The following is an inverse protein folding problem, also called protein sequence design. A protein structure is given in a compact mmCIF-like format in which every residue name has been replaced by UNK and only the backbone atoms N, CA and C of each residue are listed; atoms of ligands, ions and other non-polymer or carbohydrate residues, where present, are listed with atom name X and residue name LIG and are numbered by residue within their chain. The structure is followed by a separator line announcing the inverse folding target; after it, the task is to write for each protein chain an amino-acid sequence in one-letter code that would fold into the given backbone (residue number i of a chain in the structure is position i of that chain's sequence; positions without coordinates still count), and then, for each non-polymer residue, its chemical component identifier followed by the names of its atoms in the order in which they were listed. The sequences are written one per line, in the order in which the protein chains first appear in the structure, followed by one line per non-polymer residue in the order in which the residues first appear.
data_IF_734362301055
#
_entry.id   IF_734362301055
#
_cell.length_a   1.000
_cell.length_b   1.000
_cell.length_c   1.000
_cell.angle_alpha   90.00
_cell.angle_beta   90.00
_cell.angle_gamma   90.00
#
_symmetry.space_group_name_H-M   'P 1'
#
loop_
_entity.id
_entity.type
_entity.pdbx_description
1 polymer ?
#
# COMPACT_ATOMS: atom_id res chain seq x y z
N UNK A 1 11.57 40.88 -33.90
CA UNK A 1 12.18 39.81 -34.65
C UNK A 1 12.62 39.21 -33.78
N UNK A 2 12.86 39.63 -32.17
CA UNK A 2 13.51 38.97 -31.19
C UNK A 2 12.52 38.38 -30.08
N UNK A 3 10.97 38.90 -30.24
CA UNK A 3 10.51 38.29 -29.84
C UNK A 3 9.68 36.85 -30.17
N UNK A 4 10.12 36.39 -31.31
CA UNK A 4 10.20 35.35 -32.08
C UNK A 4 10.65 34.14 -31.58
N UNK A 5 12.18 34.22 -31.00
CA UNK A 5 12.66 33.52 -30.21
C UNK A 5 11.78 32.92 -29.15
N UNK A 6 11.56 33.80 -28.37
CA UNK A 6 10.93 33.81 -26.88
C UNK A 6 9.13 32.90 -27.05
N UNK A 7 9.00 32.79 -28.16
CA UNK A 7 7.60 32.11 -28.14
C UNK A 7 8.26 30.21 -28.75
N UNK A 8 9.14 30.31 -29.51
CA UNK A 8 10.22 29.31 -28.87
C UNK A 8 10.48 28.31 -28.61
N UNK A 9 10.98 29.35 -27.26
CA UNK A 9 11.55 28.83 -25.93
C UNK A 9 10.55 28.13 -25.48
N UNK A 10 9.40 28.96 -25.11
CA UNK A 10 8.15 29.09 -24.32
C UNK A 10 7.69 27.51 -24.81
N UNK A 11 7.34 27.32 -26.42
CA UNK A 11 7.19 25.83 -26.96
C UNK A 11 8.51 24.48 -26.86
N UNK A 12 8.94 24.75 -26.82
CA UNK A 12 10.08 23.79 -26.21
C UNK A 12 10.35 23.47 -24.73
N UNK A 13 10.19 24.52 -24.04
CA UNK A 13 10.11 24.29 -22.06
C UNK A 13 8.47 23.45 -21.76
N UNK A 14 7.30 23.75 -22.96
CA UNK A 14 6.57 23.05 -22.62
C UNK A 14 6.15 21.72 -23.19
N UNK A 15 7.49 20.60 -23.62
CA UNK A 15 7.54 19.54 -23.76
C UNK A 15 8.16 18.89 -22.45
N UNK A 16 7.03 18.71 -21.93
CA UNK A 16 7.77 17.57 -20.91
C UNK A 16 8.86 16.74 -20.85
N UNK A 17 10.21 16.48 -19.83
CA UNK A 17 10.68 15.34 -20.31
C UNK A 17 10.51 14.50 -20.45
N UNK A 18 10.89 13.56 -21.24
CA UNK A 18 10.01 11.90 -21.38
C UNK A 18 10.59 10.97 -20.38
N UNK A 19 11.02 11.30 -19.74
CA UNK A 19 11.96 10.35 -18.64
C UNK A 19 11.36 10.84 -17.35
N UNK A 20 10.61 11.72 -16.96
CA UNK A 20 10.07 12.08 -15.32
C UNK A 20 9.16 10.62 -14.86
N UNK A 21 9.97 9.83 -14.20
CA UNK A 21 9.37 9.42 -12.83
C UNK A 21 8.04 9.38 -12.38
N UNK A 22 6.76 8.97 -12.20
CA UNK A 22 5.80 9.19 -11.86
C UNK A 22 5.74 9.50 -10.79
N UNK A 23 4.93 10.17 -9.53
CA UNK A 23 5.15 10.11 -8.19
C UNK A 23 4.48 8.96 -7.65
N UNK A 24 5.42 8.09 -6.65
CA UNK A 24 4.47 7.17 -5.75
C UNK A 24 2.90 7.28 -5.81
N UNK A 25 2.37 6.40 -6.11
CA UNK A 25 1.13 6.75 -5.66
C UNK A 25 0.44 6.36 -4.11
N UNK A 26 -0.22 7.51 -4.04
CA UNK A 26 -0.66 7.27 -2.42
C UNK A 26 -2.26 6.91 -2.92
N UNK A 27 -2.52 5.54 -1.93
CA UNK A 27 -3.44 4.86 -1.88
C UNK A 27 -3.99 4.36 -0.46
N UNK A 28 -5.24 4.42 -0.80
CA UNK A 28 -5.88 4.46 0.63
C UNK A 28 -7.16 2.79 0.04
N UNK A 29 -7.01 1.50 1.09
CA UNK A 29 -8.11 1.40 1.01
C UNK A 29 -9.54 1.61 2.59
N UNK A 30 -10.09 0.47 2.27
CA UNK A 30 -11.24 0.61 3.42
C UNK A 30 -11.95 -0.64 3.04
N UNK A 31 -13.34 -1.06 3.78
CA UNK A 31 -14.12 -2.11 3.84
C UNK A 31 -15.66 -1.06 3.74
N UNK A 32 -16.34 -0.89 2.99
CA UNK A 32 -17.97 -0.95 3.15
C UNK A 32 -18.36 -1.58 3.54
N UNK A 33 -19.76 -1.04 3.69
CA UNK A 33 -20.67 -1.92 4.63
C UNK A 33 -21.05 -3.61 4.48
N UNK A 34 -20.84 -3.09 2.71
CA UNK A 34 -21.41 -4.82 2.18
C UNK A 34 -20.19 -5.28 2.77
N UNK A 35 -19.22 -5.26 2.92
CA UNK A 35 -17.76 -6.30 3.24
C UNK A 35 -16.95 -6.17 1.91
N UNK A 36 -17.37 -5.50 1.02
CA UNK A 36 -16.42 -5.51 -0.27
C UNK A 36 -15.23 -3.86 -0.06
N UNK A 37 -14.04 -4.03 -0.65
CA UNK A 37 -12.92 -3.00 -0.31
C UNK A 37 -13.68 -2.36 -2.04
N UNK A 38 -12.85 -1.12 -0.70
CA UNK A 38 -12.55 0.10 -1.31
C UNK A 38 -11.52 0.81 -2.08
N UNK A 39 -10.84 1.13 -2.95
CA UNK A 39 -9.34 1.80 -3.04
C UNK A 39 -9.56 3.34 -3.74
N UNK A 40 -8.71 4.20 -3.64
CA UNK A 40 -8.76 5.14 -3.61
C UNK A 40 -8.15 6.28 -2.80
N UNK A 41 -8.10 7.76 -2.77
CA UNK A 41 -8.41 8.74 -2.03
C UNK A 41 -9.00 8.84 -0.78
N UNK A 42 -8.51 9.01 0.14
CA UNK A 42 -9.31 8.78 1.55
C UNK A 42 -9.48 10.28 1.86
N UNK A 43 -10.53 10.72 2.31
CA UNK A 43 -11.20 11.68 3.16
C UNK A 43 -12.01 11.32 4.50
N UNK A 44 -11.07 12.21 5.42
CA UNK A 44 -12.06 11.83 6.92
C UNK A 44 -12.41 13.19 6.70
N UNK A 45 -13.83 13.22 7.50
CA UNK A 45 -14.58 14.72 7.75
C UNK A 45 -14.19 15.20 9.37
N UNK A 46 -14.93 15.92 9.80
CA UNK A 46 -14.78 16.34 11.12
C UNK A 46 -15.44 15.68 11.92
N UNK A 47 -15.96 14.26 11.61
CA UNK A 47 -16.67 13.77 12.58
C UNK A 47 -15.96 12.51 12.53
N UNK A 48 -14.89 12.23 11.89
CA UNK A 48 -14.18 10.95 11.64
C UNK A 48 -14.86 10.07 10.55
N UNK A 49 -15.60 10.33 10.31
CA UNK A 49 -16.02 9.48 8.75
C UNK A 49 -15.26 9.57 7.87
N UNK A 50 -14.97 7.95 7.80
CA UNK A 50 -14.01 8.03 6.64
C UNK A 50 -14.54 7.24 4.84
N UNK A 51 -14.16 7.90 4.21
CA UNK A 51 -15.06 7.85 2.49
C UNK A 51 -13.77 7.66 2.31
N UNK A 52 -13.76 7.02 0.87
CA UNK A 52 -12.96 6.49 -0.43
C UNK A 52 -13.45 7.03 -0.89
N UNK A 53 -12.53 7.67 -2.22
CA UNK A 53 -13.08 8.49 -3.29
C UNK A 53 -12.48 8.03 -4.63
N UNK A 54 -12.65 7.69 -5.57
CA UNK A 54 -12.37 7.07 -7.20
C UNK A 54 -10.61 7.87 -7.07
N UNK A 55 -9.91 7.53 -7.18
CA UNK A 55 -8.68 7.89 -7.54
C UNK A 55 -8.32 8.03 -9.20
N UNK A 56 -7.40 8.89 -9.53
CA UNK A 56 -7.21 8.88 -11.08
C UNK A 56 -6.75 7.69 -11.93
N UNK A 57 -6.95 7.02 -12.20
CA UNK A 57 -7.11 5.37 -13.30
C UNK A 57 -6.66 4.22 -12.09
N UNK A 58 -7.66 4.67 -10.94
CA UNK A 58 -8.34 3.74 -9.71
C UNK A 58 -9.73 2.96 -10.22
N UNK A 59 -9.09 1.47 -10.76
CA UNK A 59 -10.41 1.17 -11.03
C UNK A 59 -11.15 0.06 -9.34
N UNK A 60 -12.59 0.55 -8.70
CA UNK A 60 -12.62 -0.21 -8.32
C UNK A 60 -14.00 0.56 -7.53
N UNK A 61 -14.51 -0.12 -6.14
CA UNK A 61 -15.28 0.53 -5.23
C UNK A 61 -15.13 1.49 -4.48
N UNK A 62 -16.03 2.32 -4.50
CA UNK A 62 -16.13 3.66 -3.72
C UNK A 62 -17.35 4.13 -2.96
N UNK A 63 -16.72 4.76 -1.75
CA UNK A 63 -17.71 5.31 -0.84
C UNK A 63 -17.24 5.36 1.03
N UNK A 64 -18.04 5.06 1.43
CA UNK A 64 -18.25 5.28 3.04
C UNK A 64 -17.51 3.90 3.45
N UNK A 65 -16.28 3.99 4.20
CA UNK A 65 -15.90 2.82 4.73
C UNK A 65 -15.61 2.83 6.17
N UNK A 66 -15.57 1.18 6.90
CA UNK A 66 -15.35 1.28 8.44
C UNK A 66 -13.97 1.76 8.56
N UNK A 67 -13.69 3.03 9.40
CA UNK A 67 -12.20 3.84 9.69
C UNK A 67 -11.07 2.78 9.91
N UNK A 68 -11.44 1.49 10.92
CA UNK A 68 -10.62 0.06 11.43
C UNK A 68 -10.13 -0.32 10.65
N UNK A 69 -10.63 -0.52 9.17
CA UNK A 69 -10.25 -1.41 8.24
C UNK A 69 -9.15 -0.13 6.89
N UNK A 70 -9.15 1.14 7.77
CA UNK A 70 -8.43 1.61 6.92
C UNK A 70 -6.85 1.66 6.35
N UNK A 71 -6.18 1.25 5.32
CA UNK A 71 -5.26 0.90 5.01
C UNK A 71 -4.48 2.01 4.37
N UNK A 72 -3.26 2.28 4.09
CA UNK A 72 -2.56 3.11 3.26
C UNK A 72 -1.61 1.79 2.51
N UNK A 73 -1.49 2.14 1.00
CA UNK A 73 -0.84 1.61 0.15
C UNK A 73 0.86 1.69 0.64
N UNK A 74 1.84 0.94 0.72
CA UNK A 74 3.04 0.96 0.82
C UNK A 74 3.85 1.55 -0.55
N UNK A 75 3.33 1.70 -1.43
CA UNK A 75 3.88 2.18 -2.69
C UNK A 75 4.89 1.16 -3.52
N UNK A 76 4.77 -0.18 -2.85
CA UNK A 76 5.66 -1.43 -3.05
C UNK A 76 4.55 -2.19 -3.77
N UNK A 77 4.52 -3.09 -4.75
CA UNK A 77 3.86 -4.11 -5.41
C UNK A 77 4.30 -5.66 -4.92
N UNK A 78 3.66 -5.98 -5.24
CA UNK A 78 3.53 -7.79 -5.10
C UNK A 78 4.13 -8.62 -5.84
N UNK A 79 4.54 -9.70 -5.70
CA UNK A 79 4.82 -10.95 -7.28
C UNK A 79 3.95 -10.56 -8.60
N UNK A 80 2.64 -10.29 -7.99
CA UNK A 80 1.80 -10.55 -9.22
C UNK A 80 1.54 -9.44 -9.28
N UNK A 81 2.14 -7.75 -9.07
CA UNK A 81 2.54 -6.48 -9.34
C UNK A 81 0.71 -5.84 -8.76
N UNK A 82 0.47 -6.59 -7.70
CA UNK A 82 -0.52 -5.80 -6.74
C UNK A 82 0.16 -4.84 -5.69
N UNK A 83 -0.86 -3.83 -5.85
CA UNK A 83 -0.29 -2.75 -4.35
C UNK A 83 -0.84 -3.42 -3.03
N UNK A 84 0.68 -3.45 -2.61
CA UNK A 84 0.98 -3.64 -1.03
C UNK A 84 0.31 -2.92 -0.22
N UNK A 85 -1.17 -3.37 0.60
CA UNK A 85 -1.46 -2.32 1.56
C UNK A 85 -1.24 -2.61 3.44
N UNK A 86 -1.19 -1.31 4.32
CA UNK A 86 -1.06 -1.67 5.68
C UNK A 86 -2.58 -3.44 5.71
N UNK A 87 -2.18 -3.48 7.26
CA UNK A 87 -2.89 -5.04 7.38
C UNK A 87 -2.80 -6.34 6.07
N UNK A 88 -2.17 -6.22 4.82
CA UNK A 88 -1.59 -6.95 4.24
C UNK A 88 -1.05 -8.06 4.89
N UNK A 89 -1.03 -9.67 4.64
CA UNK A 89 -0.59 -10.70 4.76
C UNK A 89 0.12 -11.28 3.96
N UNK A 90 1.53 -11.08 4.21
CA UNK A 90 2.33 -11.47 2.75
C UNK A 90 3.46 -12.79 3.33
N UNK A 91 3.48 -13.65 2.38
CA UNK A 91 4.60 -14.37 2.36
C UNK A 91 5.89 -14.04 2.28
N UNK A 92 6.91 -14.24 2.83
CA UNK A 92 8.30 -13.64 2.52
C UNK A 92 8.95 -14.72 1.55
N UNK A 93 9.25 -13.99 0.13
CA UNK A 93 10.33 -14.78 -0.39
C UNK A 93 11.84 -14.16 -0.52
N UNK A 94 11.39 -13.16 -0.55
CA UNK A 94 13.37 -12.05 -0.44
C UNK A 94 14.43 -13.26 0.43
N UNK A 95 15.57 -13.11 0.26
CA UNK A 95 16.94 -13.62 1.10
C UNK A 95 16.54 -12.27 2.81
N UNK A 96 16.24 -13.38 4.03
CA UNK A 96 16.34 -12.54 4.87
C UNK A 96 17.49 -13.43 5.54
N UNK A 97 18.18 -12.97 7.08
CA UNK A 97 19.43 -13.66 7.83
C UNK A 97 18.68 -14.89 8.39
N UNK A 98 17.44 -14.42 8.85
CA UNK A 98 16.17 -15.60 9.37
C UNK A 98 15.14 -15.72 8.42
N UNK A 99 14.86 -17.24 8.10
CA UNK A 99 13.72 -17.74 7.42
C UNK A 99 12.48 -16.56 8.04
N UNK A 100 11.23 -16.25 7.36
CA UNK A 100 10.17 -15.88 7.46
C UNK A 100 8.73 -16.64 6.51
N UNK A 101 8.24 -16.93 7.44
CA UNK A 101 7.08 -17.55 6.58
C UNK A 101 5.65 -15.99 6.48
N UNK A 102 4.93 -16.31 6.94
CA UNK A 102 4.00 -14.76 6.73
C UNK A 102 3.69 -13.81 7.91
N UNK A 103 3.79 -12.57 7.58
CA UNK A 103 3.97 -11.44 7.71
C UNK A 103 3.09 -10.66 7.38
N UNK A 104 2.73 -9.74 8.68
CA UNK A 104 1.72 -8.71 8.74
C UNK A 104 2.47 -7.28 8.41
N UNK A 105 1.95 -6.22 6.94
CA UNK A 105 2.19 -5.32 6.51
C UNK A 105 1.57 -4.02 8.25
N UNK A 106 2.64 -3.48 8.47
CA UNK A 106 2.23 -2.11 9.31
C UNK A 106 2.96 -0.94 8.98
N UNK A 107 2.66 0.31 9.41
CA UNK A 107 4.06 1.28 9.39
C UNK A 107 4.24 0.96 10.76
N UNK A 108 6.04 1.06 10.52
CA UNK A 108 6.58 1.11 11.55
C UNK A 108 6.89 2.56 12.12
N UNK A 109 6.36 3.04 13.49
CA UNK A 109 6.59 4.49 13.69
C UNK A 109 8.13 4.21 13.89
N UNK A 110 9.00 3.41 14.41
CA UNK A 110 10.24 4.07 15.18
C UNK A 110 11.48 3.92 13.80
N UNK A 111 11.05 3.47 12.57
CA UNK A 111 11.86 3.37 11.06
C UNK A 111 10.99 4.52 10.24
N UNK A 112 9.77 4.99 10.71
CA UNK A 112 9.37 6.23 9.67
C UNK A 112 8.98 5.17 8.38
N UNK A 113 8.82 3.90 8.23
CA UNK A 113 8.61 3.33 6.90
C UNK A 113 7.18 2.24 7.09
N UNK A 114 6.83 1.34 6.00
CA UNK A 114 6.20 0.33 6.15
C UNK A 114 7.21 -0.81 5.98
N UNK A 115 6.70 -1.90 6.90
CA UNK A 115 7.25 -2.98 6.98
C UNK A 115 6.40 -3.90 7.32
N UNK A 116 7.37 -5.22 6.97
CA UNK A 116 6.66 -6.49 7.34
C UNK A 116 7.31 -7.45 8.75
N UNK A 117 6.26 -7.44 9.76
CA UNK A 117 6.14 -8.26 10.91
C UNK A 117 6.00 -9.79 10.78
N UNK A 118 6.82 -10.55 11.26
CA UNK A 118 6.52 -11.56 10.94
C UNK A 118 5.12 -11.94 12.35
N UNK A 119 4.60 -12.95 12.16
CA UNK A 119 3.43 -13.78 12.64
C UNK A 119 3.99 -14.22 13.82
N UNK A 120 4.67 -14.94 13.53
CA UNK A 120 6.25 -15.97 15.01
C UNK A 120 6.83 -14.88 15.44
N UNK A 121 7.29 -13.78 15.05
CA UNK A 121 8.46 -13.20 15.68
C UNK A 121 7.99 -11.58 15.21
N UNK A 122 6.80 -10.63 16.02
CA UNK A 122 6.34 -9.49 15.52
C UNK A 122 7.42 -8.44 16.24
N UNK A 123 8.43 -9.06 16.78
CA UNK A 123 9.22 -7.63 17.02
C UNK A 123 10.86 -7.76 16.03
N UNK A 124 10.39 -8.85 15.07
CA UNK A 124 11.79 -9.63 13.96
C UNK A 124 11.31 -8.59 12.45
N UNK A 125 11.01 -7.07 12.58
CA UNK A 125 10.68 -6.33 11.50
C UNK A 125 11.47 -6.40 10.00
N UNK A 126 10.64 -7.15 9.44
CA UNK A 126 11.73 -6.72 7.60
C UNK A 126 11.35 -5.64 6.69
N UNK A 127 12.30 -5.61 5.82
CA UNK A 127 11.90 -4.56 4.46
C UNK A 127 11.12 -5.42 3.68
N UNK A 128 9.96 -4.92 3.14
CA UNK A 128 9.05 -5.39 2.49
C UNK A 128 9.83 -4.88 0.67
N UNK A 129 9.88 -6.46 -0.08
CA UNK A 129 10.32 -6.55 -1.14
C UNK A 129 9.89 -7.47 -2.25
N UNK A 130 9.97 -6.91 -3.01
CA UNK A 130 9.93 -7.86 -4.17
C UNK A 130 10.45 -9.31 -4.29
N UNK A 131 10.65 -10.78 -4.41
CA UNK A 131 9.67 -10.79 -4.88
C UNK A 131 7.93 -11.48 -3.88
N UNK A 132 8.26 -10.33 -2.88
CA UNK A 132 6.84 -10.68 -1.49
C UNK A 132 5.81 -11.28 -2.15
N UNK A 133 4.45 -11.59 -1.55
CA UNK A 133 3.48 -12.04 -2.26
C UNK A 133 2.42 -11.77 -0.47
N UNK A 134 1.37 -10.97 -1.36
CA UNK A 134 0.30 -11.20 -0.84
C UNK A 134 -1.04 -12.41 -0.59
N UNK A 135 -1.01 -12.82 0.41
CA UNK A 135 -1.49 -14.04 0.67
C UNK A 135 -2.87 -14.19 1.35
N UNK A 136 -3.09 -12.36 1.86
CA UNK A 136 -4.56 -12.40 2.55
C UNK A 136 -4.18 -11.00 3.40
N UNK A 137 -5.59 -10.62 3.96
CA UNK A 137 -5.03 -9.50 4.79
C UNK A 137 -5.81 -9.91 6.31
N UNK A 138 -5.21 -8.92 7.44
CA UNK A 138 -5.69 -9.16 8.60
C UNK A 138 -7.34 -9.33 8.99
N UNK A 139 -8.30 -8.96 8.36
CA UNK A 139 -9.55 -8.40 8.38
C UNK A 139 -9.89 -9.52 7.65
N UNK A 140 -9.86 -10.16 6.73
CA UNK A 140 -10.40 -11.01 5.76
C UNK A 140 -10.09 -12.54 5.89
N UNK A 141 -8.90 -12.70 6.51
CA UNK A 141 -8.18 -14.17 6.71
C UNK A 141 -7.51 -14.15 8.35
N UNK A 142 -7.96 -13.62 9.12
CA UNK A 142 -7.46 -13.90 10.52
C UNK A 142 -6.84 -15.37 11.03
N UNK A 143 -7.31 -16.01 10.07
CA UNK A 143 -6.63 -17.51 10.67
C UNK A 143 -5.39 -17.55 10.38
N UNK A 144 -4.82 -17.11 9.48
CA UNK A 144 -3.58 -17.32 8.87
C UNK A 144 -2.40 -17.03 10.06
N UNK A 145 -3.18 -15.87 10.87
CA UNK A 145 -1.86 -15.55 11.86
C UNK A 145 -1.94 -16.62 13.20
N UNK A 146 -2.71 -17.32 13.24
CA UNK A 146 -3.18 -18.09 14.14
C UNK A 146 -2.31 -19.40 14.41
N UNK A 147 -1.05 -19.50 12.62
CA UNK A 147 -0.25 -20.31 12.52
C UNK A 147 0.80 -20.25 12.83
N UNK A 148 0.92 -19.14 13.52
CA UNK A 148 2.24 -18.52 14.28
C UNK A 148 2.59 -18.86 15.54
N UNK A 149 1.22 -19.42 16.43
CA UNK A 149 1.07 -19.83 17.84
C UNK A 149 1.51 -21.07 17.98
N UNK A 150 0.85 -22.21 16.99
CA UNK A 150 1.05 -23.61 17.54
C UNK A 150 2.61 -24.08 17.37
N UNK A 151 3.74 -23.04 16.48
CA UNK A 151 5.16 -23.28 16.85
C UNK A 151 5.38 -22.89 17.88
N UNK A 152 5.34 -22.57 18.71
CA UNK A 152 5.30 -22.41 20.03
C UNK A 152 5.50 -22.83 21.21
N UNK A 153 4.73 -24.10 20.99
CA UNK A 153 5.05 -25.35 21.66
C UNK A 153 5.71 -26.11 21.79
#
# INVERSE_FOLDING_TARGET
MEGFDFFGLAAKESREPETRELPRRILFRGKLKSGEWASGNLNVDSKGICIIRPGKNVVGKYGRVNPETVGQATGILDKLARDIFEGDILKIHHKTPLPVGLAVVKYDKKQSAFRAFPVDRPWCACQIAYPDEIVGNIYDNPDLLKQGEDTQK
#
